data_IF_616157817967
#
_entry.id   IF_616157817967
#
_cell.length_a   1.000
_cell.length_b   1.000
_cell.length_c   1.000
_cell.angle_alpha   90.00
_cell.angle_beta   90.00
_cell.angle_gamma   90.00
#
_symmetry.space_group_name_H-M   'P 1'
#
loop_
_entity.id
_entity.type
_entity.pdbx_description
1 polymer ?
#
# COMPACT_ATOMS: atom_id res chain seq x y z
N UNK A 1 -13.36 -1.04 5.59
CA UNK A 1 -14.07 -2.10 6.04
C UNK A 1 -13.93 -2.69 7.15
N UNK A 2 -15.17 -3.41 8.54
CA UNK A 2 -14.77 -3.41 9.62
C UNK A 2 -13.98 -5.33 9.23
N UNK A 3 -13.32 -5.42 10.31
CA UNK A 3 -12.63 -6.92 10.57
C UNK A 3 -13.54 -8.24 10.55
N UNK A 4 -14.77 -8.10 10.78
CA UNK A 4 -15.68 -9.73 10.53
C UNK A 4 -15.44 -9.61 8.66
N UNK A 5 -16.20 -8.10 8.53
CA UNK A 5 -16.26 -8.48 7.16
C UNK A 5 -15.10 -8.62 6.30
N UNK A 6 -14.00 -8.12 6.69
CA UNK A 6 -12.22 -8.84 5.67
C UNK A 6 -12.32 -10.10 5.96
N UNK A 7 -12.53 -10.64 7.67
CA UNK A 7 -11.98 -12.03 7.64
C UNK A 7 -13.24 -12.86 6.61
N UNK A 8 -14.51 -12.40 6.62
CA UNK A 8 -15.00 -13.36 6.06
C UNK A 8 -15.40 -13.58 4.51
N UNK A 9 -14.50 -11.97 3.75
CA UNK A 9 -14.27 -12.11 2.33
C UNK A 9 -13.17 -12.89 2.37
N UNK A 10 -11.72 -12.76 3.24
CA UNK A 10 -10.58 -13.50 2.92
C UNK A 10 -10.36 -15.09 3.23
N UNK A 11 -11.98 -15.45 3.97
CA UNK A 11 -12.50 -17.14 3.72
C UNK A 11 -12.99 -16.94 2.44
N UNK A 12 -13.60 -16.50 2.13
CA UNK A 12 -14.72 -16.70 0.75
C UNK A 12 -13.69 -16.97 -0.42
N UNK A 13 -12.47 -15.79 -0.71
CA UNK A 13 -11.30 -15.87 -1.31
C UNK A 13 -10.88 -17.11 -1.42
N UNK A 14 -9.92 -17.95 -0.52
CA UNK A 14 -9.37 -19.09 0.32
C UNK A 14 -10.21 -20.36 -0.84
N UNK A 15 -11.31 -20.37 -0.73
CA UNK A 15 -11.63 -21.26 -0.90
C UNK A 15 -11.64 -21.33 -3.09
N UNK A 16 -11.81 -20.27 -3.45
CA UNK A 16 -11.64 -19.98 -5.07
C UNK A 16 -10.55 -19.83 -5.93
N UNK A 17 -9.58 -19.59 -4.74
CA UNK A 17 -8.18 -19.06 -5.15
C UNK A 17 -7.62 -20.00 -6.13
N UNK A 18 -7.07 -20.07 -7.06
CA UNK A 18 -5.95 -20.99 -8.01
C UNK A 18 -4.87 -20.31 -8.22
N UNK A 19 -3.84 -21.55 -8.56
CA UNK A 19 -2.28 -20.92 -8.96
C UNK A 19 -1.56 -21.71 -9.29
N UNK A 20 -1.14 -21.31 -11.06
CA UNK A 20 -0.90 -22.79 -12.10
C UNK A 20 0.66 -21.54 -12.64
N UNK A 21 1.54 -22.73 -12.35
CA UNK A 21 3.20 -22.40 -12.97
C UNK A 21 2.67 -22.89 -14.47
N UNK A 22 3.18 -22.58 -15.25
CA UNK A 22 2.81 -22.92 -16.64
C UNK A 22 4.10 -22.04 -17.40
N UNK A 23 4.52 -22.89 -18.82
CA UNK A 23 5.56 -22.16 -19.76
C UNK A 23 4.44 -21.07 -20.69
N UNK A 24 4.91 -20.13 -20.61
CA UNK A 24 4.59 -18.74 -21.39
C UNK A 24 3.71 -19.29 -22.75
N UNK A 25 4.30 -20.06 -23.46
CA UNK A 25 4.10 -20.57 -24.64
C UNK A 25 2.68 -21.73 -24.66
N UNK A 26 2.26 -22.39 -23.36
CA UNK A 26 0.92 -22.72 -23.01
C UNK A 26 0.02 -22.08 -22.56
N UNK A 27 -0.11 -21.42 -22.52
CA UNK A 27 -0.75 -19.81 -22.42
C UNK A 27 -1.23 -18.98 -23.58
N UNK A 28 -2.65 -19.28 -24.13
CA UNK A 28 -3.34 -18.12 -25.29
C UNK A 28 -4.34 -17.45 -25.10
N UNK A 29 -3.76 -16.05 -25.13
CA UNK A 29 -4.96 -15.18 -25.15
C UNK A 29 -5.91 -15.21 -26.54
N UNK A 30 -7.15 -15.48 -26.06
CA UNK A 30 -8.34 -15.50 -26.85
C UNK A 30 -9.15 -14.39 -27.12
N UNK A 31 -10.58 -14.31 -27.18
CA UNK A 31 -11.38 -12.94 -27.76
C UNK A 31 -12.71 -13.85 -27.92
N UNK A 32 -13.63 -12.88 -27.35
CA UNK A 32 -15.29 -13.43 -26.71
C UNK A 32 -15.90 -12.16 -27.26
N UNK A 33 -16.68 -12.05 -28.19
CA UNK A 33 -17.25 -11.08 -28.35
C UNK A 33 -15.99 -9.43 -27.91
N UNK A 34 -15.47 -9.41 -28.20
CA UNK A 34 -14.45 -8.17 -27.98
C UNK A 34 -13.52 -8.42 -26.53
N UNK A 35 -13.87 -9.59 -26.20
CA UNK A 35 -13.14 -9.57 -24.44
C UNK A 35 -12.12 -10.47 -24.81
N UNK A 36 -11.20 -9.63 -24.10
CA UNK A 36 -10.10 -11.09 -23.89
C UNK A 36 -9.98 -11.78 -22.92
N UNK A 37 -9.65 -12.80 -22.71
CA UNK A 37 -9.73 -14.18 -22.00
C UNK A 37 -8.26 -14.07 -22.56
N UNK A 38 -7.57 -15.81 -21.18
CA UNK A 38 -7.01 -16.88 -21.50
C UNK A 38 -7.18 -18.17 -21.06
N UNK A 39 -7.08 -18.86 -22.37
CA UNK A 39 -6.97 -20.31 -22.40
C UNK A 39 -5.44 -20.82 -21.53
N UNK A 40 -5.92 -21.39 -20.71
CA UNK A 40 -4.87 -22.17 -20.12
C UNK A 40 -5.42 -23.81 -19.74
N UNK A 41 -4.70 -25.16 -19.63
CA UNK A 41 -4.58 -26.08 -19.31
C UNK A 41 -5.43 -26.59 -17.81
N UNK A 42 -6.75 -27.32 -18.25
CA UNK A 42 -7.03 -27.63 -16.90
C UNK A 42 -8.42 -26.65 -16.55
N UNK A 43 -8.58 -25.62 -17.34
CA UNK A 43 -9.15 -24.33 -17.00
C UNK A 43 -9.94 -23.84 -18.12
N UNK A 44 -11.83 -23.27 -18.15
CA UNK A 44 -12.22 -23.12 -19.68
C UNK A 44 -11.82 -21.50 -19.71
N UNK A 45 -12.08 -20.91 -19.92
CA UNK A 45 -11.64 -19.57 -20.60
C UNK A 45 -11.72 -18.47 -19.09
N UNK A 46 -10.57 -18.08 -18.81
CA UNK A 46 -10.15 -17.09 -18.04
C UNK A 46 -10.23 -16.29 -18.23
N UNK A 47 -10.80 -15.26 -17.58
CA UNK A 47 -11.19 -13.81 -17.53
C UNK A 47 -10.07 -13.21 -17.48
N UNK A 48 -9.80 -12.21 -17.62
CA UNK A 48 -8.30 -11.09 -16.97
C UNK A 48 -8.87 -9.69 -16.57
N UNK A 49 -8.21 -9.49 -15.16
CA UNK A 49 -8.37 -8.29 -14.26
C UNK A 49 -7.53 -7.31 -14.95
N UNK A 50 -7.94 -6.02 -14.64
CA UNK A 50 -6.68 -4.91 -15.27
C UNK A 50 -5.33 -5.23 -14.85
N UNK A 51 -5.83 -5.48 -13.56
CA UNK A 51 -4.08 -5.70 -13.10
C UNK A 51 -3.10 -6.40 -13.77
N UNK A 52 -4.07 -7.75 -14.24
CA UNK A 52 -3.22 -8.71 -14.79
C UNK A 52 -2.62 -8.45 -16.83
N UNK A 53 -3.91 -7.80 -16.81
CA UNK A 53 -3.54 -7.19 -18.35
C UNK A 53 -2.09 -6.15 -18.69
N UNK A 54 -2.22 -5.47 -17.00
CA UNK A 54 -1.08 -4.38 -16.72
C UNK A 54 -0.01 -5.57 -16.31
N UNK A 55 0.02 -6.48 -16.16
CA UNK A 55 1.08 -7.08 -16.03
C UNK A 55 1.63 -8.37 -16.83
N UNK A 56 0.48 -8.82 -17.78
CA UNK A 56 0.75 -8.98 -19.25
C UNK A 56 1.93 -8.12 -20.35
N UNK A 57 1.33 -6.95 -20.00
CA UNK A 57 2.17 -6.07 -20.82
C UNK A 57 3.59 -5.39 -20.42
N UNK A 58 3.68 -5.57 -18.99
CA UNK A 58 5.25 -5.64 -18.98
C UNK A 58 6.05 -6.74 -18.75
N UNK A 59 5.57 -7.65 -18.57
CA UNK A 59 6.49 -9.26 -18.83
C UNK A 59 6.66 -9.31 -20.24
N UNK A 60 5.57 -8.86 -21.08
CA UNK A 60 5.98 -9.24 -22.06
C UNK A 60 6.58 -7.99 -23.10
N UNK A 61 6.75 -7.44 -21.97
CA UNK A 61 7.57 -5.71 -22.72
C UNK A 61 6.90 -5.06 -23.69
N UNK A 62 5.52 -4.88 -24.22
CA UNK A 62 4.32 -4.55 -24.68
C UNK A 62 4.20 -2.96 -24.13
N UNK A 63 4.85 -1.54 -24.28
CA UNK A 63 4.19 -0.39 -23.73
C UNK A 63 3.04 -0.38 -23.59
N UNK A 64 2.22 -0.07 -22.20
CA UNK A 64 1.24 -0.06 -21.70
C UNK A 64 0.35 0.60 -22.14
N UNK A 65 0.66 1.54 -22.72
CA UNK A 65 -0.37 2.80 -23.35
C UNK A 65 -0.70 2.17 -24.59
N UNK A 66 0.18 1.31 -25.58
CA UNK A 66 -0.04 0.87 -26.55
C UNK A 66 -0.80 -0.48 -26.43
N UNK A 67 -0.26 -1.36 -25.33
CA UNK A 67 -1.60 -2.47 -25.15
C UNK A 67 -3.13 -1.76 -24.73
N UNK A 68 -3.43 -1.37 -24.07
CA UNK A 68 -4.36 -0.69 -24.03
C UNK A 68 -5.58 -0.05 -24.64
N UNK A 69 -4.57 0.76 -25.72
CA UNK A 69 -5.28 1.40 -27.05
C UNK A 69 -5.56 0.06 -27.95
N UNK A 70 -4.40 -0.82 -27.82
CA UNK A 70 -5.32 -2.18 -28.59
C UNK A 70 -6.50 -2.93 -28.01
N UNK A 71 -6.51 -3.60 -26.36
CA UNK A 71 -7.08 -3.43 -26.16
C UNK A 71 -8.97 -2.68 -26.49
N UNK A 72 -8.85 -1.73 -26.38
CA UNK A 72 -10.03 -0.72 -26.73
C UNK A 72 -10.28 -0.80 -28.06
N UNK A 73 -9.68 -0.39 -29.25
CA UNK A 73 -9.63 -0.25 -30.62
C UNK A 73 -9.31 -1.05 -31.09
N UNK A 74 -8.45 -1.97 -31.06
CA UNK A 74 -8.59 -3.57 -31.95
C UNK A 74 -7.94 -4.79 -31.13
N UNK A 75 -9.34 -5.34 -30.55
CA UNK A 75 -8.60 -6.81 -29.52
C UNK A 75 -8.46 -7.68 -30.10
N UNK A 76 -8.37 -7.91 -31.53
CA UNK A 76 -7.91 -8.63 -32.08
C UNK A 76 -6.25 -8.88 -32.33
N UNK A 77 -5.96 -7.59 -32.94
CA UNK A 77 -4.46 -6.92 -32.64
C UNK A 77 -4.09 -7.76 -31.77
N UNK A 78 -4.41 -7.11 -29.90
CA UNK A 78 -4.07 -6.77 -28.85
C UNK A 78 -3.87 -8.59 -29.08
N UNK A 79 -4.79 -9.31 -29.42
CA UNK A 79 -4.99 -11.15 -29.19
C UNK A 79 -3.63 -11.59 -30.12
N UNK A 80 -3.34 -11.56 -31.72
CA UNK A 80 -2.12 -11.68 -31.76
C UNK A 80 -0.90 -11.33 -31.38
N UNK A 81 -0.83 -10.50 -31.32
CA UNK A 81 0.39 -9.87 -30.30
C UNK A 81 0.32 -10.56 -29.67
N UNK A 82 0.11 -10.61 -28.47
CA UNK A 82 0.09 -11.25 -26.77
C UNK A 82 0.52 -12.31 -27.38
N UNK A 83 -0.27 -13.22 -28.34
CA UNK A 83 0.34 -14.81 -28.31
C UNK A 83 1.59 -15.05 -29.24
N UNK A 84 2.05 -13.93 -30.33
CA UNK A 84 2.93 -13.86 -30.62
C UNK A 84 4.25 -13.62 -29.77
N UNK A 85 4.34 -12.59 -28.86
CA UNK A 85 5.26 -13.11 -27.31
C UNK A 85 4.94 -13.70 -26.43
N UNK A 86 4.33 -14.32 -25.81
CA UNK A 86 3.80 -15.55 -24.95
C UNK A 86 4.57 -17.01 -26.21
N UNK A 87 4.28 -16.92 -27.28
CA UNK A 87 5.26 -18.15 -27.97
C UNK A 87 6.75 -18.25 -28.05
N UNK A 88 7.55 -16.89 -28.12
CA UNK A 88 8.56 -16.66 -28.47
C UNK A 88 9.50 -16.29 -27.40
N UNK A 89 9.04 -15.34 -26.03
CA UNK A 89 9.35 -15.76 -24.49
C UNK A 89 9.73 -17.33 -24.34
N UNK A 90 8.81 -18.14 -24.26
CA UNK A 90 8.61 -19.46 -24.03
C UNK A 90 9.30 -19.39 -22.37
N UNK A 91 9.35 -18.20 -21.68
CA UNK A 91 9.40 -18.42 -20.23
C UNK A 91 8.52 -18.89 -19.19
N UNK A 92 8.91 -19.54 -17.91
CA UNK A 92 8.16 -19.90 -17.43
C UNK A 92 7.50 -19.08 -16.54
N UNK A 93 6.11 -19.05 -15.99
CA UNK A 93 5.09 -18.15 -15.19
C UNK A 93 4.47 -18.42 -14.54
N UNK A 94 3.86 -17.77 -13.64
CA UNK A 94 3.14 -17.88 -12.39
C UNK A 94 1.77 -17.47 -12.64
N UNK A 95 0.60 -17.67 -12.76
CA UNK A 95 -0.45 -17.17 -12.94
C UNK A 95 -1.26 -17.55 -11.52
N UNK A 96 -1.74 -16.58 -11.08
CA UNK A 96 -2.81 -16.48 -9.90
C UNK A 96 -4.08 -15.64 -10.23
N UNK A 97 -5.17 -16.57 -9.60
CA UNK A 97 -5.94 -16.73 -10.24
C UNK A 97 -7.36 -16.84 -8.72
N UNK A 98 -8.48 -16.01 -8.80
CA UNK A 98 -9.40 -16.22 -8.21
C UNK A 98 -11.19 -16.07 -8.80
N UNK A 99 -11.78 -17.61 -8.44
CA UNK A 99 -12.94 -17.27 -9.46
C UNK A 99 -12.51 -18.73 -11.05
N UNK A 100 -13.34 -17.68 -11.55
CA UNK A 100 -13.31 -17.42 -13.30
C UNK A 100 -11.92 -16.66 -13.53
N UNK A 101 -11.05 -15.62 -12.94
CA UNK A 101 -10.47 -14.90 -13.52
C UNK A 101 -9.25 -14.74 -13.02
N UNK A 102 -8.54 -14.59 -13.89
CA UNK A 102 -6.71 -14.45 -13.23
C UNK A 102 -6.39 -13.05 -12.81
N UNK A 103 -5.79 -12.80 -11.86
CA UNK A 103 -5.44 -11.53 -10.60
C UNK A 103 -4.09 -11.48 -11.16
N UNK A 104 -3.10 -12.28 -11.43
CA UNK A 104 -1.84 -11.66 -12.10
C UNK A 104 -1.01 -12.89 -12.86
N UNK A 105 -0.02 -12.09 -13.23
CA UNK A 105 0.61 -12.59 -14.23
C UNK A 105 2.33 -12.22 -13.87
N UNK A 106 2.80 -13.37 -13.20
CA UNK A 106 3.91 -13.13 -12.22
C UNK A 106 5.04 -14.28 -13.04
N UNK A 107 6.45 -13.54 -12.38
CA UNK A 107 7.76 -14.70 -12.45
C UNK A 107 7.43 -15.84 -11.63
N UNK A 108 7.78 -17.33 -12.03
CA UNK A 108 8.12 -18.35 -11.84
C UNK A 108 8.66 -18.47 -10.48
N UNK A 109 9.53 -17.20 -10.01
CA UNK A 109 10.03 -16.87 -8.67
C UNK A 109 9.15 -15.84 -7.48
N UNK A 110 7.90 -15.83 -8.07
CA UNK A 110 7.21 -15.09 -7.01
C UNK A 110 6.61 -16.09 -6.05
N UNK A 111 6.74 -15.64 -4.40
CA UNK A 111 6.02 -16.23 -3.72
C UNK A 111 4.76 -16.01 -2.90
N UNK A 112 3.86 -16.74 -2.88
CA UNK A 112 2.66 -16.35 -1.97
C UNK A 112 2.39 -16.25 -1.19
N UNK A 113 2.12 -14.95 -0.13
CA UNK A 113 1.91 -14.65 0.81
C UNK A 113 0.33 -14.23 0.94
N UNK A 114 -0.45 -15.00 1.11
CA UNK A 114 -1.93 -14.60 1.69
C UNK A 114 -2.54 -13.94 2.50
N UNK A 115 -3.15 -12.85 2.34
CA UNK A 115 -3.56 -12.18 2.79
C UNK A 115 -4.26 -12.56 4.11
N UNK A 116 -5.00 -13.75 4.21
CA UNK A 116 -5.73 -14.12 5.27
C UNK A 116 -4.33 -14.95 5.95
N UNK A 117 -3.44 -15.75 5.63
CA UNK A 117 -2.59 -15.91 6.71
C UNK A 117 -1.75 -14.98 7.29
N UNK A 118 -1.36 -13.44 6.43
CA UNK A 118 -0.63 -12.24 7.04
C UNK A 118 -1.75 -11.74 8.06
N UNK A 119 -2.72 -11.80 7.90
CA UNK A 119 -3.86 -11.28 9.03
C UNK A 119 -3.91 -12.02 10.31
N UNK A 120 -3.89 -13.12 10.39
CA UNK A 120 -4.02 -14.22 11.07
C UNK A 120 -2.65 -14.39 11.80
N UNK A 121 -1.50 -14.06 11.42
CA UNK A 121 -0.25 -13.79 12.16
C UNK A 121 -0.40 -13.01 12.55
N UNK A 122 -0.94 -11.38 12.10
CA UNK A 122 -0.60 -10.10 13.09
C UNK A 122 -1.41 -10.13 14.39
N UNK A 123 -2.87 -10.62 13.82
CA UNK A 123 -3.86 -10.84 15.20
C UNK A 123 -3.25 -11.52 16.29
N UNK A 124 -2.91 -12.98 16.23
CA UNK A 124 -1.72 -13.26 17.23
C UNK A 124 -0.91 -12.07 18.46
N UNK A 125 -0.51 -11.33 17.28
CA UNK A 125 0.82 -10.46 18.34
C UNK A 125 0.02 -9.01 18.62
N UNK A 126 -0.72 -8.39 17.61
CA UNK A 126 -1.93 -7.66 17.83
C UNK A 126 -2.75 -7.82 19.67
N UNK A 127 -3.47 -8.85 19.36
CA UNK A 127 -3.89 -8.97 20.90
C UNK A 127 -2.84 -9.12 22.23
N UNK A 128 -1.07 -9.92 22.14
CA UNK A 128 -0.51 -9.32 22.72
C UNK A 128 -0.33 -7.81 23.66
N UNK A 129 -0.17 -6.81 22.27
CA UNK A 129 -0.09 -5.44 22.62
C UNK A 129 -1.69 -4.81 23.10
N UNK A 130 -2.53 -5.19 22.79
CA UNK A 130 -4.09 -5.23 23.07
C UNK A 130 -4.03 -4.14 22.22
N UNK A 131 -3.72 -4.00 20.92
CA UNK A 131 -4.17 -3.51 19.53
C UNK A 131 -5.06 -4.02 19.20
N UNK A 132 -5.73 -3.03 18.55
CA UNK A 132 -7.05 -2.72 18.02
C UNK A 132 -7.22 -2.48 16.26
N UNK A 133 -8.00 -3.20 15.39
CA UNK A 133 -7.71 -2.95 14.04
C UNK A 133 -8.62 -1.32 13.90
N UNK A 134 -8.92 -0.18 13.46
CA UNK A 134 -9.40 0.95 13.04
C UNK A 134 -10.19 0.61 11.59
N UNK A 135 -9.23 0.52 11.03
CA UNK A 135 -10.11 0.51 9.86
C UNK A 135 -9.28 -0.90 8.59
N UNK A 136 -9.97 -1.46 7.44
CA UNK A 136 -8.80 -2.28 6.94
C UNK A 136 -9.66 -2.11 5.08
N UNK A 137 -8.54 -2.29 4.09
CA UNK A 137 -9.44 -1.66 2.89
C UNK A 137 -8.18 -2.80 1.95
N UNK A 138 -9.48 -3.39 1.09
CA UNK A 138 -9.02 -4.28 0.83
C UNK A 138 -9.38 -4.16 -0.96
N UNK A 139 -8.65 -4.25 -2.22
CA UNK A 139 -8.99 -4.07 -3.32
C UNK A 139 -7.99 -5.50 -4.14
N UNK A 140 -8.25 -5.27 -5.33
CA UNK A 140 -7.58 -6.35 -6.20
C UNK A 140 -6.38 -6.54 -6.22
N UNK A 141 -5.66 -5.48 -5.82
CA UNK A 141 -4.15 -5.40 -5.98
C UNK A 141 -3.33 -5.62 -4.16
N UNK A 142 -4.04 -4.95 -3.75
CA UNK A 142 -3.53 -5.18 -2.01
C UNK A 142 -4.65 -5.12 -0.90
N UNK A 143 -4.23 -5.26 0.17
CA UNK A 143 -4.41 -5.51 1.29
C UNK A 143 -4.25 -4.58 2.45
N UNK A 144 -4.67 -3.47 2.88
CA UNK A 144 -3.96 -2.32 3.96
C UNK A 144 -5.28 -2.83 4.98
N UNK A 145 -4.72 -2.55 6.32
CA UNK A 145 -4.65 -2.11 7.31
C UNK A 145 -4.34 -1.18 8.92
N UNK A 146 -5.15 -0.47 8.97
CA UNK A 146 -4.80 0.72 10.05
C UNK A 146 -5.15 -0.16 11.27
N UNK A 147 -4.37 0.23 12.25
CA UNK A 147 -3.96 -0.71 13.60
C UNK A 147 -3.43 0.97 14.66
N UNK A 148 -4.54 0.41 15.84
CA UNK A 148 -4.08 1.31 16.93
C UNK A 148 -3.94 0.78 18.05
N UNK A 149 -3.12 0.97 19.04
CA UNK A 149 -2.66 0.57 20.37
C UNK A 149 -2.75 1.53 21.08
N UNK A 150 -4.13 1.51 22.17
CA UNK A 150 -4.58 2.50 23.44
C UNK A 150 -3.83 2.50 24.52
N UNK A 151 -3.01 1.45 24.86
CA UNK A 151 -1.77 1.33 25.82
C UNK A 151 -0.63 1.95 24.90
N UNK A 152 -0.35 2.22 23.73
CA UNK A 152 0.54 2.74 23.22
C UNK A 152 0.39 4.55 23.53
N UNK A 153 0.42 5.66 24.41
CA UNK A 153 0.01 6.89 23.91
C UNK A 153 0.89 7.89 25.04
N UNK A 154 1.16 8.72 24.54
CA UNK A 154 2.00 10.67 24.70
C UNK A 154 1.73 11.23 23.93
N UNK A 155 2.23 12.78 24.76
CA UNK A 155 1.42 13.95 24.30
C UNK A 155 2.60 14.69 23.86
N UNK A 156 2.41 15.28 22.43
CA UNK A 156 3.58 15.64 21.76
C UNK A 156 3.96 17.20 22.73
N UNK A 157 2.93 18.11 22.50
CA UNK A 157 3.02 19.51 22.92
C UNK A 157 2.18 19.83 24.26
N UNK A 158 1.20 19.36 24.81
CA UNK A 158 0.11 19.56 25.70
C UNK A 158 -0.69 18.56 25.79
N UNK A 159 -1.32 18.38 27.29
CA UNK A 159 -2.55 17.29 27.55
C UNK A 159 -3.46 17.01 26.26
N UNK A 160 -4.01 18.17 25.35
CA UNK A 160 -4.91 18.03 24.36
C UNK A 160 -4.31 17.43 22.94
N UNK A 161 -2.73 17.03 22.89
CA UNK A 161 -2.16 16.98 21.92
C UNK A 161 -1.96 15.10 21.64
N UNK A 162 -3.03 14.57 21.95
CA UNK A 162 -2.68 13.20 22.32
C UNK A 162 -2.48 12.42 21.45
N UNK A 163 -1.33 11.22 21.17
CA UNK A 163 -1.36 10.46 19.95
C UNK A 163 -1.15 9.16 20.51
N UNK A 164 -2.08 8.23 19.63
CA UNK A 164 -2.03 7.18 20.02
C UNK A 164 -0.82 5.92 19.01
N UNK A 165 -0.20 5.28 19.63
CA UNK A 165 0.77 4.64 18.64
C UNK A 165 0.07 3.23 17.84
N UNK A 166 0.63 2.92 16.82
CA UNK A 166 0.08 1.92 16.27
C UNK A 166 0.45 1.42 14.93
N UNK A 167 0.37 0.64 14.00
CA UNK A 167 0.80 0.11 12.69
C UNK A 167 -0.37 0.48 11.56
N UNK A 168 0.54 0.30 10.34
CA UNK A 168 -0.27 0.26 9.31
C UNK A 168 0.65 -1.09 8.52
N UNK A 169 -0.26 -1.89 8.38
CA UNK A 169 0.01 -3.73 7.42
C UNK A 169 0.02 -3.13 5.74
N UNK A 170 0.84 -3.62 4.91
CA UNK A 170 0.13 -3.60 3.89
C UNK A 170 0.81 -5.21 3.47
N UNK A 171 -0.18 -5.70 2.44
CA UNK A 171 0.25 -6.92 1.55
C UNK A 171 -0.39 -6.92 0.32
N UNK A 172 0.09 -7.62 -0.79
CA UNK A 172 -0.02 -7.88 -2.07
C UNK A 172 0.03 -9.26 -2.38
N UNK A 173 -1.30 -10.11 -2.83
CA UNK A 173 -1.37 -11.69 -3.51
C UNK A 173 -1.10 -11.24 -4.93
N UNK A 174 -0.70 -10.26 -5.51
CA UNK A 174 -0.95 -10.11 -7.01
C UNK A 174 0.47 -9.39 -7.22
N UNK A 175 1.38 -9.61 -6.54
CA UNK A 175 2.91 -8.73 -7.01
C UNK A 175 3.08 -7.27 -6.81
N UNK A 176 2.10 -6.27 -6.94
CA UNK A 176 1.96 -5.40 -6.63
C UNK A 176 2.53 -4.26 -5.13
N UNK A 177 2.62 -4.96 -4.38
CA UNK A 177 3.23 -4.23 -2.92
C UNK A 177 3.71 -5.71 -2.45
N UNK A 178 4.82 -5.28 -1.48
CA UNK A 178 5.54 -5.91 -0.62
C UNK A 178 4.95 -6.13 0.76
N UNK A 179 5.12 -6.84 1.29
CA UNK A 179 4.84 -7.06 2.41
C UNK A 179 5.10 -6.13 3.34
N UNK A 180 4.60 -5.38 4.28
CA UNK A 180 5.18 -4.14 5.16
C UNK A 180 4.74 -4.07 6.24
N UNK A 181 5.22 -3.67 7.16
CA UNK A 181 4.55 -3.02 8.38
C UNK A 181 5.43 -1.47 8.50
N UNK A 182 4.62 -0.69 9.05
CA UNK A 182 4.79 0.59 9.02
C UNK A 182 4.48 1.33 10.45
N UNK A 183 5.00 1.79 11.19
CA UNK A 183 4.81 2.58 12.51
C UNK A 183 3.51 3.61 11.80
N UNK A 184 2.26 3.57 12.20
CA UNK A 184 1.09 4.62 12.16
C UNK A 184 0.99 5.35 13.83
N UNK A 185 1.27 6.64 13.65
CA UNK A 185 0.27 7.57 14.62
C UNK A 185 -1.17 8.00 14.51
N UNK A 186 -1.37 7.92 15.12
CA UNK A 186 -3.62 8.56 15.82
C UNK A 186 -3.36 10.28 16.32
N UNK A 187 -3.64 10.93 16.00
CA UNK A 187 -3.89 12.05 16.82
C UNK A 187 -5.22 11.84 17.31
N UNK A 188 -5.87 11.96 18.33
CA UNK A 188 -7.37 11.58 19.07
C UNK A 188 -7.68 13.02 18.88
N UNK A 189 -7.26 14.23 18.94
CA UNK A 189 -7.90 15.35 18.91
C UNK A 189 -8.86 15.46 17.51
N UNK A 190 -7.78 15.53 16.19
CA UNK A 190 -8.73 15.46 14.60
C UNK A 190 -8.86 14.15 14.33
N UNK A 191 -8.44 13.07 14.83
CA UNK A 191 -8.82 11.60 14.50
C UNK A 191 -8.33 11.38 12.80
N UNK A 192 -6.76 11.85 12.89
CA UNK A 192 -6.25 11.77 11.82
C UNK A 192 -5.11 11.32 12.33
N UNK A 193 -4.48 10.54 10.87
CA UNK A 193 -2.83 9.41 11.11
C UNK A 193 -1.64 10.09 10.59
N UNK A 194 -0.63 9.18 11.04
CA UNK A 194 0.62 9.71 10.22
C UNK A 194 1.11 8.28 10.45
N UNK A 195 2.04 8.19 8.74
CA UNK A 195 2.57 6.53 8.81
C UNK A 195 3.79 7.19 8.82
N UNK A 196 4.82 6.37 9.20
CA UNK A 196 6.75 6.76 9.10
C UNK A 196 7.09 6.14 8.31
N UNK A 197 7.51 5.90 7.25
CA UNK A 197 7.90 5.26 5.78
C UNK A 197 9.53 4.70 6.63
N UNK A 198 10.47 5.72 7.21
CA UNK A 198 11.62 5.41 7.44
C UNK A 198 11.92 4.30 8.20
N UNK A 199 11.12 3.83 8.95
CA UNK A 199 11.01 2.96 10.02
C UNK A 199 10.46 1.40 9.66
N UNK A 200 10.61 1.19 8.12
CA UNK A 200 9.86 0.17 7.61
C UNK A 200 10.09 -1.02 7.91
N UNK A 201 9.87 -2.04 7.98
CA UNK A 201 10.19 -3.56 8.02
C UNK A 201 9.20 -4.27 6.26
N UNK A 202 10.24 -4.45 6.13
CA UNK A 202 9.95 -4.80 4.45
C UNK A 202 9.75 -6.15 3.68
N UNK A 203 9.25 -6.69 3.25
CA UNK A 203 9.69 -8.26 3.14
C UNK A 203 8.76 -8.38 1.95
N UNK A 204 10.03 -9.02 0.51
CA UNK A 204 9.62 -8.55 -0.76
C UNK A 204 9.24 -10.01 -1.12
N UNK A 205 8.10 -10.31 -1.90
CA UNK A 205 7.55 -11.82 -2.58
C UNK A 205 8.38 -12.29 -3.38
N UNK A 206 9.73 -12.45 -3.14
CA UNK A 206 10.85 -13.10 -4.09
C UNK A 206 11.45 -14.15 -3.27
N UNK A 207 11.19 -15.35 -3.48
CA UNK A 207 12.38 -16.45 -3.07
C UNK A 207 12.23 -17.53 -3.51
N UNK A 208 13.33 -18.98 -3.90
CA UNK A 208 12.86 -20.08 -4.15
C UNK A 208 12.41 -20.97 -2.92
N UNK A 209 11.37 -21.53 -3.21
CA UNK A 209 9.88 -22.60 -3.47
C UNK A 209 9.99 -23.34 -1.66
N UNK A 210 10.73 -23.16 -0.34
CA UNK A 210 10.69 -23.98 0.35
C UNK A 210 9.96 -23.52 1.83
N UNK A 211 8.97 -24.54 1.99
CA UNK A 211 8.24 -24.11 3.02
C UNK A 211 8.56 -23.72 4.53
N UNK A 212 10.20 -23.89 4.76
CA UNK A 212 11.00 -23.24 5.62
C UNK A 212 11.03 -21.82 5.72
N UNK A 213 10.43 -21.31 4.15
CA UNK A 213 10.61 -19.86 4.37
C UNK A 213 9.21 -18.86 4.97
N UNK A 214 8.18 -19.59 4.73
CA UNK A 214 7.08 -18.81 4.92
C UNK A 214 7.04 -18.59 6.34
N UNK A 215 7.64 -19.68 7.46
CA UNK A 215 8.02 -19.55 8.65
C UNK A 215 8.33 -18.71 9.04
N UNK A 216 9.74 -18.06 8.38
CA UNK A 216 10.63 -17.23 8.54
C UNK A 216 10.02 -15.97 8.04
N UNK A 217 8.99 -15.83 6.88
CA UNK A 217 8.67 -14.42 6.87
C UNK A 217 7.29 -14.13 8.19
N UNK A 218 6.93 -15.21 8.32
CA UNK A 218 5.53 -15.16 9.87
C UNK A 218 6.56 -14.73 11.01
N UNK A 219 7.65 -15.09 10.65
CA UNK A 219 8.51 -14.53 12.14
C UNK A 219 8.85 -13.29 12.51
N UNK A 220 9.72 -12.49 10.85
CA UNK A 220 9.56 -11.70 10.72
C UNK A 220 8.91 -10.60 10.71
N UNK A 221 7.51 -10.72 10.55
CA UNK A 221 6.27 -10.14 10.56
C UNK A 221 6.02 -9.93 12.11
N UNK A 222 5.54 -11.04 12.94
CA UNK A 222 5.81 -10.64 14.32
C UNK A 222 6.57 -9.94 15.08
N UNK A 223 8.23 -10.07 14.61
CA UNK A 223 8.73 -9.41 15.01
C UNK A 223 9.16 -7.85 15.11
N UNK A 224 8.45 -7.59 13.33
CA UNK A 224 8.64 -6.33 13.36
C UNK A 224 7.42 -5.45 13.65
N UNK A 225 6.26 -6.14 14.30
CA UNK A 225 5.22 -5.13 15.06
C UNK A 225 6.32 -4.94 15.96
N UNK A 226 6.37 -6.48 16.90
CA UNK A 226 6.89 -5.92 18.30
C UNK A 226 8.09 -4.83 18.31
N UNK A 227 9.03 -4.67 17.19
CA UNK A 227 10.20 -3.41 17.22
C UNK A 227 9.39 -2.13 17.49
N UNK A 228 8.48 -2.09 16.20
CA UNK A 228 8.04 -0.89 15.71
C UNK A 228 7.02 -0.38 17.14
N UNK A 229 6.19 -1.38 18.21
CA UNK A 229 5.94 -1.13 19.15
C UNK A 229 6.68 -0.63 20.42
N UNK A 230 7.85 -0.76 20.23
CA UNK A 230 9.07 -0.58 21.15
C UNK A 230 9.88 0.56 20.55
N UNK A 231 9.34 1.22 19.39
CA UNK A 231 10.38 1.89 19.09
C UNK A 231 9.02 3.51 19.22
N UNK A 232 7.59 3.46 19.84
CA UNK A 232 6.69 4.50 19.84
C UNK A 232 7.62 5.93 20.47
N UNK A 233 8.08 5.19 21.48
CA UNK A 233 8.92 6.74 22.06
C UNK A 233 9.64 7.46 21.63
N UNK A 234 11.00 6.91 20.34
CA UNK A 234 11.48 7.65 19.59
C UNK A 234 10.93 8.63 19.17
N UNK A 235 9.78 7.79 18.54
CA UNK A 235 8.42 8.34 17.18
C UNK A 235 7.87 9.37 17.93
N UNK A 236 7.10 9.59 18.96
CA UNK A 236 7.36 11.06 19.76
C UNK A 236 8.03 11.65 19.69
N UNK A 237 9.30 11.21 20.15
CA UNK A 237 10.62 12.17 20.57
C UNK A 237 10.59 13.42 19.48
N UNK A 238 10.43 12.55 18.25
CA UNK A 238 10.71 12.80 16.57
C UNK A 238 9.79 14.07 16.23
N UNK A 239 8.47 13.88 16.84
CA UNK A 239 7.08 14.56 16.90
C UNK A 239 7.26 16.23 17.45
N UNK A 240 8.24 15.72 19.37
CA UNK A 240 8.52 17.02 19.66
C UNK A 240 9.61 18.15 19.29
N UNK A 241 10.42 17.16 18.97
CA UNK A 241 11.67 18.13 17.93
C UNK A 241 10.85 19.07 16.79
N UNK A 242 9.86 18.17 15.74
CA UNK A 242 9.83 18.69 15.07
C UNK A 242 8.60 19.64 15.57
N UNK A 243 8.27 20.33 16.54
CA UNK A 243 7.37 21.03 17.22
C UNK A 243 7.99 22.34 17.68
N UNK A 244 9.85 22.13 17.94
CA UNK A 244 10.20 23.08 17.87
C UNK A 244 10.87 23.91 16.69
N UNK A 245 11.02 23.54 15.75
CA UNK A 245 11.28 23.81 14.31
C UNK A 245 10.17 24.75 13.80
N UNK A 246 10.02 26.39 13.92
CA UNK A 246 9.36 26.85 13.59
C UNK A 246 9.59 27.67 11.87
N UNK A 247 8.72 27.30 11.42
CA UNK A 247 8.74 28.38 9.83
C UNK A 247 8.01 29.49 10.30
N UNK A 248 8.45 30.19 9.08
CA UNK A 248 8.57 31.80 9.04
C UNK A 248 7.05 32.10 8.38
N UNK A 249 7.24 31.47 6.99
CA UNK A 249 5.48 31.56 6.06
C UNK A 249 5.48 29.97 5.74
N UNK A 250 4.19 30.33 6.72
CA UNK A 250 3.60 28.81 6.40
C UNK A 250 2.69 28.26 5.12
N UNK A 251 2.29 29.60 4.56
CA UNK A 251 1.87 29.33 3.11
C UNK A 251 2.72 28.96 2.12
N UNK A 252 4.05 29.77 2.09
CA UNK A 252 4.63 29.33 1.25
C UNK A 252 5.45 28.24 1.73
N UNK A 253 5.49 27.70 2.76
CA UNK A 253 5.83 26.36 3.08
C UNK A 253 4.92 25.49 2.56
N UNK A 254 3.97 25.58 2.83
CA UNK A 254 2.22 24.27 1.93
C UNK A 254 2.82 24.44 0.19
N UNK A 255 2.85 25.42 -0.37
CA UNK A 255 3.35 25.97 -1.59
C UNK A 255 4.13 24.77 -1.93
N UNK A 256 5.56 24.97 -1.36
CA UNK A 256 6.61 24.19 -1.66
C UNK A 256 6.58 22.77 -1.08
N UNK A 257 6.10 21.97 -0.24
CA UNK A 257 5.44 20.89 0.09
C UNK A 257 4.43 20.73 -1.04
N UNK A 258 3.56 20.91 -1.56
CA UNK A 258 2.99 20.78 -2.77
C UNK A 258 3.38 20.45 -3.91
N UNK A 259 4.75 21.30 -4.31
CA UNK A 259 5.35 21.77 -5.45
C UNK A 259 6.08 20.08 -5.35
N UNK A 260 6.77 19.90 -4.44
CA UNK A 260 7.55 18.64 -4.00
C UNK A 260 7.25 17.39 -4.15
N UNK A 261 5.91 17.47 -3.38
CA UNK A 261 5.32 16.23 -3.57
C UNK A 261 4.47 15.83 -4.79
N UNK A 262 4.26 16.78 -5.59
CA UNK A 262 3.40 16.98 -6.71
C UNK A 262 2.17 16.37 -6.75
N UNK A 263 1.54 17.35 -5.62
CA UNK A 263 0.06 17.44 -5.18
C UNK A 263 -0.33 17.82 -5.84
N UNK A 264 -1.76 17.91 -5.91
CA UNK A 264 -2.84 18.76 -6.53
C UNK A 264 -3.11 19.78 -6.39
N UNK A 265 -3.65 21.10 -6.79
CA UNK A 265 -4.28 22.22 -6.79
C UNK A 265 -5.33 22.20 -5.15
N UNK A 266 -6.13 21.12 -5.23
CA UNK A 266 -7.26 20.71 -4.55
C UNK A 266 -6.77 20.18 -3.21
N UNK A 267 -5.86 19.89 -3.43
CA UNK A 267 -5.04 19.11 -2.01
C UNK A 267 -4.52 20.42 -1.52
N UNK A 268 -3.89 21.43 -2.26
CA UNK A 268 -3.01 22.07 -1.64
C UNK A 268 -4.21 23.25 -0.74
N UNK A 269 -5.41 23.27 -1.70
CA UNK A 269 -6.42 24.25 -0.60
C UNK A 269 -7.12 23.39 0.32
N UNK A 270 -7.14 22.29 0.33
CA UNK A 270 -7.16 21.20 1.62
C UNK A 270 -6.79 21.54 2.47
N UNK A 271 -5.16 21.53 2.25
CA UNK A 271 -4.18 21.52 3.29
C UNK A 271 -3.96 22.78 3.98
N UNK A 272 -4.45 24.12 2.91
CA UNK A 272 -4.78 25.46 3.50
C UNK A 272 -5.69 25.87 4.39
N UNK A 273 -6.68 25.10 4.19
CA UNK A 273 -7.66 24.78 4.97
C UNK A 273 -7.70 24.50 6.22
N UNK A 274 -6.94 23.17 6.30
CA UNK A 274 -6.59 22.76 7.82
C UNK A 274 -5.31 23.51 8.45
N UNK A 275 -4.64 24.16 7.53
CA UNK A 275 -3.72 24.83 8.44
C UNK A 275 -4.18 26.29 9.23
N UNK A 276 -5.11 26.93 8.26
CA UNK A 276 -6.38 27.71 8.70
C UNK A 276 -7.07 27.25 9.90
N UNK A 277 -7.38 26.14 10.22
CA UNK A 277 -8.30 25.76 11.12
C UNK A 277 -7.71 25.55 12.31
N UNK A 278 -6.25 24.87 12.07
CA UNK A 278 -5.35 25.06 13.68
C UNK A 278 -4.03 25.23 13.36
N UNK A 279 -3.90 26.60 13.37
CA UNK A 279 -2.72 27.60 12.71
C UNK A 279 -1.57 27.10 13.76
N UNK A 280 -0.15 26.01 13.36
CA UNK A 280 0.48 25.48 14.03
C UNK A 280 1.95 26.19 13.09
N UNK A 281 2.82 26.91 13.87
CA UNK A 281 4.23 27.81 12.89
C UNK A 281 5.19 26.68 13.43
N UNK A 282 5.11 25.48 13.01
CA UNK A 282 6.31 24.66 12.35
C UNK A 282 6.13 23.41 12.25
N UNK A 283 7.16 22.66 12.38
CA UNK A 283 7.18 21.59 11.05
C UNK A 283 5.79 20.50 11.26
N UNK A 284 5.86 20.59 12.83
CA UNK A 284 4.64 19.76 13.04
C UNK A 284 3.06 19.88 12.59
N UNK A 285 2.98 21.17 12.99
CA UNK A 285 1.82 21.59 12.35
C UNK A 285 1.73 21.65 10.91
N UNK A 286 2.37 21.52 10.48
CA UNK A 286 2.43 21.48 8.72
C UNK A 286 2.29 19.81 8.51
N UNK A 287 2.71 18.98 9.07
CA UNK A 287 2.66 17.51 8.95
C UNK A 287 0.95 17.11 9.54
N UNK A 288 0.98 18.15 10.67
CA UNK A 288 -0.56 17.86 11.17
C UNK A 288 -1.89 18.50 10.17
N UNK A 289 -1.81 19.36 9.16
CA UNK A 289 -2.36 20.03 8.22
C UNK A 289 -3.05 19.39 7.26
N UNK A 290 -1.20 18.68 6.46
CA UNK A 290 -1.70 17.19 5.67
C UNK A 290 -2.61 16.01 6.09
N UNK A 291 -2.31 15.80 7.37
CA UNK A 291 -2.86 14.59 7.72
C UNK A 291 -4.59 15.20 8.04
N UNK A 292 -4.64 15.97 8.75
CA UNK A 292 -5.93 16.17 8.42
C UNK A 292 -6.53 16.59 6.83
N UNK A 293 -5.78 17.26 6.36
CA UNK A 293 -6.00 17.43 4.45
C UNK A 293 -6.99 15.96 4.14
N UNK A 294 -6.12 14.91 4.72
CA UNK A 294 -5.82 13.36 3.88
C UNK A 294 -7.15 12.95 4.01
N UNK A 295 -8.37 13.25 5.57
CA UNK A 295 -9.46 12.86 5.51
C UNK A 295 -10.72 13.51 4.28
N UNK A 296 -9.84 14.45 3.70
CA UNK A 296 -10.89 15.13 2.67
C UNK A 296 -10.79 14.22 1.06
N UNK A 297 -9.52 12.92 1.07
CA UNK A 297 -9.57 12.45 0.03
C UNK A 297 -10.20 11.46 -0.55
N UNK A 298 -10.75 11.60 -1.78
CA UNK A 298 -11.76 11.25 -2.04
C UNK A 298 -11.99 9.17 -1.93
N UNK A 299 -10.43 8.83 -2.28
CA UNK A 299 -9.94 7.32 -2.41
C UNK A 299 -8.66 6.97 -1.29
N UNK A 300 -8.93 6.00 -0.71
CA UNK A 300 -7.88 5.53 0.31
C UNK A 300 -6.41 5.82 -0.23
N UNK A 301 -5.98 5.28 -1.64
CA UNK A 301 -4.69 5.26 -1.61
C UNK A 301 -4.03 6.57 -1.63
N UNK A 302 -5.37 7.53 -2.23
CA UNK A 302 -4.83 9.27 -1.87
C UNK A 302 -4.66 9.74 -0.28
N UNK A 303 -5.92 9.36 0.71
CA UNK A 303 -5.50 9.48 1.74
C UNK A 303 -4.18 8.96 2.21
N UNK A 304 -3.77 7.64 2.26
CA UNK A 304 -2.61 7.07 2.89
C UNK A 304 -1.38 7.73 2.20
N UNK A 305 -1.10 7.75 1.33
CA UNK A 305 -0.31 8.95 0.63
C UNK A 305 0.34 9.90 1.01
N UNK A 306 -1.20 11.04 1.65
CA UNK A 306 -1.14 12.10 2.15
C UNK A 306 -0.67 11.76 4.07
N UNK A 307 -1.28 10.91 4.39
CA UNK A 307 -0.39 10.19 5.58
C UNK A 307 1.09 10.49 5.72
N UNK A 308 1.70 9.38 4.61
CA UNK A 308 2.68 9.13 4.64
C UNK A 308 4.08 10.92 3.99
N UNK A 309 2.94 11.04 3.25
CA UNK A 309 4.10 12.92 2.86
C UNK A 309 4.08 13.24 4.58
N UNK A 310 3.11 13.56 5.48
CA UNK A 310 3.08 13.81 6.94
C UNK A 310 3.89 13.54 7.39
N UNK A 311 4.22 12.05 7.12
CA UNK A 311 5.03 11.14 7.90
C UNK A 311 6.65 11.72 7.44
N UNK A 312 6.94 11.54 6.29
CA UNK A 312 8.31 11.88 5.93
C UNK A 312 8.70 13.33 6.00
N UNK A 313 7.56 14.49 6.21
CA UNK A 313 8.14 15.66 6.66
C UNK A 313 8.63 15.47 8.05
N UNK A 314 8.02 14.67 8.86
CA UNK A 314 8.57 14.21 10.54
C UNK A 314 9.97 14.48 10.57
N UNK A 315 10.41 13.41 9.64
CA UNK A 315 11.89 12.42 9.71
C UNK A 315 12.52 13.28 8.93
N UNK A 316 12.43 14.24 8.39
CA UNK A 316 13.30 14.75 7.31
C UNK A 316 14.49 15.31 7.56
N UNK A 317 15.46 15.38 7.43
CA UNK A 317 16.48 16.70 8.24
C UNK A 317 16.03 18.03 8.30
N UNK A 318 16.88 18.63 8.96
CA UNK A 318 16.59 19.83 9.37
C UNK A 318 16.31 20.68 8.26
N UNK A 319 17.71 20.50 8.07
CA UNK A 319 18.61 20.98 6.48
C UNK A 319 17.71 21.09 5.23
N UNK A 320 17.16 20.07 5.22
CA UNK A 320 16.39 19.93 3.89
C UNK A 320 14.53 20.60 4.06
N UNK A 321 14.69 20.38 5.60
CA UNK A 321 13.52 21.35 5.37
C UNK A 321 13.03 22.09 5.49
N UNK A 322 14.28 23.29 6.19
CA UNK A 322 14.88 24.47 6.07
C UNK A 322 15.17 24.81 4.67
N UNK A 323 15.65 24.16 3.45
CA UNK A 323 15.66 24.45 2.07
C UNK A 323 14.38 24.83 1.77
N UNK A 324 13.29 23.92 2.15
CA UNK A 324 12.00 23.89 1.19
C UNK A 324 11.23 25.23 2.32
N UNK A 325 11.70 25.71 3.25
CA UNK A 325 11.36 27.16 3.48
C UNK A 325 11.59 27.92 3.06
N UNK A 326 13.14 28.00 2.47
CA UNK A 326 13.34 29.56 1.96
C UNK A 326 13.65 29.32 0.73
N UNK A 327 13.16 28.18 -0.06
CA UNK A 327 12.71 28.41 -1.30
C UNK A 327 11.90 28.95 -1.98
#
# INVERSE_FOLDING_TARGET
MKLESLIRELERQKSLKWDKKLRSSEIEMGLDESLPFLHIQGKKAVLITKPCHDQIAEKLEIPLKYYHKMEEETPELLTENVNTWLRRNNKDVFLRGLDESARAFLSDRYRVIDHLDVLMCALNELQAHSAEIEDCYLSETELNIKIKSPNLRDFVRHKDDLMIGGIFLTNSETGHKALRVEPRLFRVKCSNGLIIEEMVTREIHIGNGDDAFDEIIYLSLRRSIRELFSKFGEIIQALRESSEIKIKNPQKMINNVVEHYRLSEAQRDNILMAFGAEPEYDKYGIANALTLAAQKETTWERSVEMERIAGHLIVLPIEEFKAMDEA
#
